data_IF_860851020339
#
_entry.id   IF_860851020339
#
_cell.length_a   1.000
_cell.length_b   1.000
_cell.length_c   1.000
_cell.angle_alpha   90.00
_cell.angle_beta   90.00
_cell.angle_gamma   90.00
#
_symmetry.space_group_name_H-M   'P 1'
#
loop_
_entity.id
_entity.type
_entity.pdbx_description
1 polymer ?
#
# COMPACT_ATOMS: atom_id res chain seq x y z
N UNK A 1 -15.13 30.97 80.90
CA UNK A 1 -16.47 31.67 80.56
C UNK A 1 -17.00 30.48 80.46
N UNK A 2 -18.06 30.23 81.32
CA UNK A 2 -19.43 28.94 81.36
C UNK A 2 -20.27 29.25 80.15
N UNK A 3 -21.18 28.18 80.24
CA UNK A 3 -21.64 27.12 80.53
C UNK A 3 -21.69 25.95 79.53
N UNK A 4 -21.92 24.89 80.16
CA UNK A 4 -22.80 23.26 81.01
C UNK A 4 -24.40 23.70 80.12
N UNK A 5 -24.68 22.50 79.99
CA UNK A 5 -26.61 21.08 80.37
C UNK A 5 -26.50 20.77 79.18
N UNK A 6 -26.38 19.18 79.10
CA UNK A 6 -27.35 18.45 79.95
C UNK A 6 -29.04 17.53 78.58
N UNK A 7 -28.65 16.56 78.74
CA UNK A 7 -29.28 15.66 77.96
C UNK A 7 -30.89 15.96 78.69
N UNK A 8 -32.07 15.06 78.08
CA UNK A 8 -32.27 13.63 77.79
C UNK A 8 -33.46 13.20 76.64
N UNK A 9 -33.10 11.65 76.52
CA UNK A 9 -33.80 10.63 76.47
C UNK A 9 -35.48 10.29 76.34
N UNK A 10 -36.02 9.96 75.19
CA UNK A 10 -37.80 9.45 75.35
C UNK A 10 -37.73 9.36 73.69
N UNK A 11 -37.54 8.74 73.18
CA UNK A 11 -38.76 7.59 72.53
C UNK A 11 -40.28 7.49 72.63
N UNK A 12 -40.51 7.21 71.37
CA UNK A 12 -41.67 6.03 70.42
C UNK A 12 -41.37 6.17 69.11
N UNK A 13 -41.43 5.24 68.41
CA UNK A 13 -42.22 5.27 67.17
C UNK A 13 -43.62 5.38 66.91
N UNK A 14 -44.29 5.60 65.90
CA UNK A 14 -44.65 3.76 64.85
C UNK A 14 -44.73 3.99 63.37
N UNK A 15 -44.92 3.21 63.13
CA UNK A 15 -45.33 2.73 61.72
C UNK A 15 -45.01 2.83 60.16
N UNK A 16 -44.73 1.82 59.40
CA UNK A 16 -45.05 2.00 57.91
C UNK A 16 -45.79 2.47 57.29
N UNK A 17 -45.72 3.65 56.54
CA UNK A 17 -46.56 4.14 55.89
C UNK A 17 -47.06 2.86 54.49
N UNK A 18 -47.90 2.60 54.53
CA UNK A 18 -48.00 1.69 52.88
C UNK A 18 -48.21 2.68 51.88
N UNK A 19 -47.25 2.18 50.90
CA UNK A 19 -47.29 2.50 49.07
C UNK A 19 -48.53 1.86 48.54
N UNK A 20 -49.35 2.62 47.97
CA UNK A 20 -50.53 1.72 47.23
C UNK A 20 -49.39 1.66 45.85
N UNK A 21 -49.74 0.34 44.96
CA UNK A 21 -49.27 -0.03 43.60
C UNK A 21 -50.07 0.92 42.73
N UNK A 22 -49.05 1.19 41.94
CA UNK A 22 -49.95 2.00 40.37
C UNK A 22 -48.80 2.17 39.69
N UNK A 23 -49.30 0.77 38.48
CA UNK A 23 -48.15 0.75 37.59
C UNK A 23 -48.80 1.95 36.82
N UNK A 24 -47.58 2.62 36.15
CA UNK A 24 -47.36 3.26 34.94
C UNK A 24 -46.40 2.67 34.10
N UNK A 25 -46.99 2.10 33.04
CA UNK A 25 -46.15 2.19 31.79
C UNK A 25 -45.41 3.23 31.33
N UNK A 26 -43.82 3.16 31.56
CA UNK A 26 -43.38 3.63 30.47
C UNK A 26 -42.94 3.20 29.50
N UNK A 27 -43.55 4.56 27.91
CA UNK A 27 -43.16 3.90 27.14
C UNK A 27 -41.66 3.71 26.72
N UNK A 28 -41.06 3.08 26.04
CA UNK A 28 -39.80 2.58 25.59
C UNK A 28 -38.98 3.69 25.38
N UNK A 29 -38.53 4.11 25.52
CA UNK A 29 -37.12 5.27 25.40
C UNK A 29 -36.74 5.04 24.30
N UNK A 30 -37.27 5.46 22.82
CA UNK A 30 -36.39 5.02 21.64
C UNK A 30 -35.64 6.23 21.96
N UNK A 31 -34.04 5.54 21.89
CA UNK A 31 -32.47 5.81 21.61
C UNK A 31 -32.66 6.04 20.00
N UNK A 32 -32.08 7.47 19.90
CA UNK A 32 -31.83 8.24 18.82
C UNK A 32 -30.85 7.05 17.93
N UNK A 33 -31.33 7.29 16.46
CA UNK A 33 -30.20 6.16 15.37
C UNK A 33 -28.74 6.71 15.46
N UNK A 34 -28.03 6.30 15.80
CA UNK A 34 -26.53 6.33 16.20
C UNK A 34 -26.22 7.64 14.84
N UNK A 35 -25.08 8.17 14.60
CA UNK A 35 -25.08 9.29 13.95
C UNK A 35 -24.65 8.28 13.01
N UNK A 36 -24.09 8.48 11.72
CA UNK A 36 -23.54 7.65 10.22
C UNK A 36 -22.34 7.70 10.73
N UNK A 37 -21.52 6.84 10.49
CA UNK A 37 -20.12 6.25 10.75
C UNK A 37 -19.47 7.52 10.09
N UNK A 38 -18.45 8.43 11.03
CA UNK A 38 -17.86 9.07 10.51
C UNK A 38 -16.96 8.93 8.83
N UNK A 39 -17.27 9.63 7.66
CA UNK A 39 -16.22 9.50 6.79
C UNK A 39 -14.93 8.84 7.02
N UNK A 40 -14.19 7.43 6.27
CA UNK A 40 -13.03 6.59 6.82
C UNK A 40 -12.55 8.44 7.14
N UNK A 41 -11.22 8.52 7.52
CA UNK A 41 -10.33 9.32 7.73
C UNK A 41 -9.13 8.86 6.45
N UNK A 42 -9.31 9.36 5.60
CA UNK A 42 -7.79 9.08 4.61
C UNK A 42 -7.14 9.38 5.23
N UNK A 43 -5.95 8.63 5.43
CA UNK A 43 -4.81 8.58 6.12
C UNK A 43 -3.66 8.97 4.61
N UNK A 44 -2.82 10.37 5.35
CA UNK A 44 -2.51 10.85 4.09
C UNK A 44 -0.97 10.26 3.63
N UNK A 45 -1.49 8.83 3.56
CA UNK A 45 -0.46 7.79 3.28
C UNK A 45 -0.05 7.70 1.69
N UNK A 46 1.01 8.64 1.01
CA UNK A 46 1.39 8.23 -0.09
C UNK A 46 2.32 6.70 -0.14
N UNK A 47 1.92 5.81 -1.53
CA UNK A 47 2.35 5.18 -1.62
C UNK A 47 2.53 4.92 -2.99
N UNK A 48 4.23 4.50 -3.29
CA UNK A 48 5.38 4.30 -4.77
C UNK A 48 5.55 3.16 -5.05
N UNK A 49 4.84 2.76 -6.47
CA UNK A 49 5.39 1.42 -7.14
C UNK A 49 6.18 2.13 -7.77
N UNK A 50 7.45 1.64 -7.30
CA UNK A 50 8.91 1.93 -8.52
C UNK A 50 9.72 0.74 -8.83
N UNK A 51 10.34 1.23 -10.28
CA UNK A 51 11.01 -0.03 -10.92
C UNK A 51 10.98 0.06 -12.31
N UNK A 52 11.66 -0.93 -12.69
CA UNK A 52 11.87 -0.65 -14.50
C UNK A 52 10.35 -1.25 -15.46
N UNK A 53 10.39 -0.85 -16.49
CA UNK A 53 8.78 -1.12 -17.28
C UNK A 53 8.64 -3.12 -16.76
N UNK A 54 7.57 -3.71 -17.46
CA UNK A 54 7.22 -4.89 -17.36
C UNK A 54 7.14 -5.60 -15.84
N UNK A 55 7.02 -4.95 -14.72
CA UNK A 55 7.59 -5.22 -13.39
C UNK A 55 6.46 -5.93 -12.56
N UNK A 56 4.83 -5.88 -13.13
CA UNK A 56 3.61 -5.75 -12.86
C UNK A 56 3.53 -4.75 -11.93
N UNK A 57 3.83 -3.45 -11.73
CA UNK A 57 3.58 -2.46 -10.95
C UNK A 57 2.28 -1.65 -10.92
N UNK A 58 1.89 -1.48 -12.03
CA UNK A 58 0.30 -1.06 -12.55
C UNK A 58 -0.60 -1.86 -11.87
N UNK A 59 -0.31 -3.28 -12.23
CA UNK A 59 -0.92 -4.16 -11.52
C UNK A 59 -1.26 -4.47 -10.13
N UNK A 60 -0.41 -4.04 -9.25
CA UNK A 60 0.09 -3.67 -8.12
C UNK A 60 -1.03 -2.35 -7.40
N UNK A 61 -0.25 -1.41 -8.23
CA UNK A 61 -0.66 0.21 -7.72
C UNK A 61 -2.63 -0.15 -7.86
N UNK A 62 -2.89 -0.70 -9.10
CA UNK A 62 -4.60 -1.02 -8.71
C UNK A 62 -5.10 -1.83 -8.28
N UNK A 63 -4.74 -3.23 -7.49
CA UNK A 63 -4.81 -3.45 -6.17
C UNK A 63 -5.05 -2.15 -4.73
N UNK A 64 -3.69 -2.08 -4.74
CA UNK A 64 -3.79 -1.03 -3.38
C UNK A 64 -5.09 0.12 -3.82
N UNK A 65 -5.06 0.91 -4.85
CA UNK A 65 -6.40 1.62 -5.00
C UNK A 65 -7.62 0.68 -5.06
N UNK A 66 -7.81 -0.64 -5.15
CA UNK A 66 -9.20 -1.39 -5.46
C UNK A 66 -9.31 -1.67 -3.91
N UNK A 67 -8.63 -2.44 -3.06
CA UNK A 67 -8.66 -2.96 -1.87
C UNK A 67 -8.98 -1.72 -0.43
N UNK A 68 -8.09 -0.60 -0.57
CA UNK A 68 -7.84 0.43 0.22
C UNK A 68 -8.60 1.45 -0.15
N UNK A 69 -9.48 1.93 -1.57
CA UNK A 69 -10.02 3.11 -1.55
C UNK A 69 -8.93 4.16 -1.90
N UNK A 70 -7.78 4.46 -2.12
CA UNK A 70 -6.93 5.71 -2.43
C UNK A 70 -6.93 5.76 -3.68
N UNK A 71 -7.19 7.23 -4.28
CA UNK A 71 -6.48 8.15 -5.24
C UNK A 71 -5.58 7.35 -6.00
N UNK A 72 -5.67 7.20 -7.27
CA UNK A 72 -4.52 6.58 -8.19
C UNK A 72 -4.04 7.48 -9.18
N UNK A 73 -2.54 7.46 -8.96
CA UNK A 73 -2.12 8.11 -10.30
C UNK A 73 -1.38 7.69 -11.33
N UNK A 74 -1.95 7.33 -12.40
CA UNK A 74 -1.67 6.34 -13.37
C UNK A 74 -0.26 6.36 -13.56
N UNK A 75 0.55 5.30 -14.73
CA UNK A 75 1.41 5.57 -15.58
C UNK A 75 1.69 7.36 -16.61
N UNK A 76 1.85 8.53 -15.92
CA UNK A 76 2.00 9.73 -16.71
C UNK A 76 3.29 9.28 -18.04
N UNK A 77 3.84 8.39 -18.11
CA UNK A 77 4.80 8.18 -19.53
C UNK A 77 4.15 7.98 -20.55
N UNK A 78 2.58 7.36 -20.15
CA UNK A 78 1.50 6.36 -21.44
C UNK A 78 1.09 7.59 -21.76
N UNK A 79 0.40 8.80 -20.80
CA UNK A 79 -0.61 9.98 -21.04
C UNK A 79 0.36 11.15 -22.22
N UNK A 80 1.30 11.22 -21.47
CA UNK A 80 2.38 12.03 -22.29
C UNK A 80 3.08 11.34 -23.99
N UNK A 81 3.11 10.12 -23.69
CA UNK A 81 3.23 9.86 -25.22
C UNK A 81 1.91 9.75 -26.33
N UNK A 82 0.63 9.81 -25.52
CA UNK A 82 -0.44 9.57 -26.48
C UNK A 82 -0.69 11.26 -27.10
N UNK A 83 -0.80 11.44 -25.96
CA UNK A 83 -1.08 13.26 -26.40
C UNK A 83 0.56 14.30 -27.47
N UNK A 84 1.45 13.38 -27.52
CA UNK A 84 2.55 13.58 -28.47
C UNK A 84 2.28 13.24 -29.84
N UNK A 85 1.10 11.82 -29.78
CA UNK A 85 0.99 11.14 -30.63
C UNK A 85 1.92 10.47 -31.69
N UNK A 86 3.20 10.40 -30.60
CA UNK A 86 4.18 9.39 -30.74
C UNK A 86 4.29 8.27 -30.80
N UNK A 87 5.12 7.23 -31.08
CA UNK A 87 5.07 6.17 -31.19
C UNK A 87 6.54 5.84 -30.07
N UNK A 88 6.92 5.08 -29.87
CA UNK A 88 7.75 4.25 -29.28
C UNK A 88 9.19 3.82 -30.02
N UNK A 89 8.69 3.72 -31.15
CA UNK A 89 10.31 3.02 -32.30
C UNK A 89 10.36 4.39 -32.81
N UNK A 90 9.24 5.59 -32.67
CA UNK A 90 10.10 6.99 -32.59
C UNK A 90 11.06 7.67 -32.27
N UNK A 91 10.67 7.15 -31.08
CA UNK A 91 11.54 8.04 -30.24
C UNK A 91 12.98 7.32 -30.11
N UNK A 92 13.32 6.37 -30.97
CA UNK A 92 14.13 5.54 -30.58
C UNK A 92 15.60 6.38 -31.89
N UNK A 93 14.71 6.90 -32.68
CA UNK A 93 15.63 7.74 -33.83
C UNK A 93 15.73 9.42 -33.57
N UNK A 94 14.99 9.46 -32.82
CA UNK A 94 15.22 11.34 -32.43
C UNK A 94 15.50 11.87 -31.30
N UNK A 95 16.70 11.92 -30.93
CA UNK A 95 17.18 12.12 -29.25
C UNK A 95 16.76 13.75 -28.66
N UNK A 96 16.19 14.41 -29.68
CA UNK A 96 15.55 15.65 -29.70
C UNK A 96 14.16 15.69 -29.14
N UNK A 97 13.56 14.35 -29.51
CA UNK A 97 11.63 14.30 -29.48
C UNK A 97 12.11 13.30 -28.02
N UNK A 98 13.00 12.28 -27.75
CA UNK A 98 13.22 11.73 -26.07
C UNK A 98 13.38 12.82 -25.52
N UNK A 99 14.05 13.52 -25.46
CA UNK A 99 14.53 15.38 -24.50
C UNK A 99 13.19 15.38 -24.44
N UNK A 100 12.58 16.01 -25.14
CA UNK A 100 11.31 16.44 -24.94
C UNK A 100 9.73 15.59 -24.40
N UNK A 101 10.21 14.14 -24.31
CA UNK A 101 9.70 13.57 -23.69
C UNK A 101 9.70 12.83 -22.40
N UNK A 102 10.99 13.10 -22.42
CA UNK A 102 11.53 12.93 -20.90
C UNK A 102 11.19 13.84 -19.98
N UNK A 103 11.23 15.14 -20.41
CA UNK A 103 10.80 16.24 -19.56
C UNK A 103 9.42 16.79 -19.39
N UNK A 104 8.72 16.43 -20.27
CA UNK A 104 7.38 16.21 -20.33
C UNK A 104 7.08 15.16 -19.23
N UNK A 105 7.27 14.09 -19.27
CA UNK A 105 6.81 13.07 -18.35
C UNK A 105 7.22 13.69 -16.89
N UNK A 106 8.75 14.01 -16.51
CA UNK A 106 9.20 14.46 -15.32
C UNK A 106 8.20 15.60 -14.90
N UNK A 107 7.67 16.99 -15.50
CA UNK A 107 6.88 17.76 -15.10
C UNK A 107 5.57 17.29 -14.80
N UNK A 108 5.12 16.42 -15.65
CA UNK A 108 3.58 15.97 -15.30
C UNK A 108 3.53 14.84 -14.08
N UNK A 109 4.77 14.40 -13.80
CA UNK A 109 4.64 13.25 -12.26
C UNK A 109 4.77 14.16 -11.57
N UNK A 110 5.22 15.22 -11.49
CA UNK A 110 5.42 16.67 -10.44
C UNK A 110 3.70 17.13 -10.03
N UNK A 111 3.36 17.93 -11.56
CA UNK A 111 2.29 18.08 -11.74
C UNK A 111 0.88 17.19 -10.85
N UNK A 112 1.31 15.92 -11.38
CA UNK A 112 0.54 14.86 -10.86
C UNK A 112 0.50 14.33 -9.13
N UNK A 113 1.10 14.69 -8.74
CA UNK A 113 1.47 14.29 -7.49
C UNK A 113 0.93 15.78 -6.40
N UNK A 114 1.28 16.82 -7.09
CA UNK A 114 0.83 18.00 -6.44
C UNK A 114 -0.27 18.58 -5.96
N UNK A 115 -0.98 17.62 -6.99
CA UNK A 115 -2.74 17.87 -7.33
C UNK A 115 -3.44 17.29 -6.45
N UNK A 116 -2.98 16.25 -5.87
CA UNK A 116 -3.05 15.34 -5.03
C UNK A 116 -3.13 15.67 -3.15
N UNK A 117 -4.20 16.34 -2.78
CA UNK A 117 -4.75 16.78 -1.38
C UNK A 117 -4.72 15.92 -0.23
N UNK A 118 -4.75 14.86 -0.67
CA UNK A 118 -5.01 13.27 0.39
C UNK A 118 -3.56 12.33 0.33
N UNK A 119 -3.80 11.61 0.65
CA UNK A 119 -3.34 9.78 0.59
C UNK A 119 -3.84 9.39 -0.70
N UNK A 120 -2.45 9.03 -1.57
CA UNK A 120 -2.67 8.03 -2.99
C UNK A 120 -1.86 7.08 -3.52
N UNK A 121 -1.90 6.31 -4.56
CA UNK A 121 -1.08 5.22 -4.64
C UNK A 121 -0.64 5.86 -6.25
N UNK A 122 0.77 5.44 -6.35
CA UNK A 122 1.15 5.87 -7.59
C UNK A 122 1.87 4.72 -8.55
N UNK A 123 1.46 4.70 -9.86
CA UNK A 123 2.21 3.47 -10.74
C UNK A 123 3.46 4.84 -10.96
N UNK A 124 4.54 4.77 -10.47
CA UNK A 124 6.03 5.25 -11.03
C UNK A 124 5.58 6.52 -9.81
N UNK A 125 7.23 7.01 -10.08
CA UNK A 125 7.42 8.19 -8.98
C UNK A 125 8.94 8.53 -9.84
N UNK A 126 10.13 9.43 -9.40
CA UNK A 126 10.90 9.47 -10.03
C UNK A 126 11.88 8.43 -11.27
N UNK A 127 11.29 7.53 -11.24
CA UNK A 127 11.32 6.51 -12.79
C UNK A 127 11.98 6.89 -13.94
N UNK A 128 10.98 8.10 -14.23
CA UNK A 128 12.04 8.36 -15.08
C UNK A 128 13.09 9.04 -15.53
N UNK A 129 13.80 9.23 -14.29
CA UNK A 129 14.71 9.73 -14.23
C UNK A 129 16.06 8.79 -14.52
N UNK A 130 15.88 7.32 -14.61
CA UNK A 130 16.91 6.58 -14.94
C UNK A 130 16.25 6.08 -16.26
N UNK A 131 14.93 6.56 -16.92
CA UNK A 131 14.71 6.75 -17.99
C UNK A 131 15.70 8.27 -19.27
N UNK A 132 15.88 9.09 -18.77
CA UNK A 132 16.32 10.23 -18.82
C UNK A 132 17.78 9.83 -19.07
N UNK A 133 18.61 8.86 -18.19
CA UNK A 133 19.53 8.94 -17.87
C UNK A 133 20.39 7.85 -19.43
N UNK A 134 19.36 6.91 -19.55
CA UNK A 134 19.00 5.82 -20.50
C UNK A 134 19.24 6.41 -21.88
N UNK A 135 17.85 7.43 -22.55
CA UNK A 135 17.69 7.08 -23.71
C UNK A 135 17.72 9.06 -24.04
N UNK A 136 18.37 9.73 -22.84
CA UNK A 136 18.11 10.84 -23.44
C UNK A 136 19.50 11.69 -22.72
N UNK A 137 19.25 13.19 -23.41
CA UNK A 137 20.49 13.91 -22.66
C UNK A 137 20.69 14.53 -21.82
N UNK A 138 19.01 14.37 -21.05
CA UNK A 138 18.45 15.98 -20.42
C UNK A 138 18.72 15.79 -18.48
N UNK A 139 19.42 14.52 -18.30
CA UNK A 139 19.58 14.61 -16.80
C UNK A 139 19.68 15.15 -16.07
N UNK A 140 20.89 15.74 -16.60
CA UNK A 140 21.76 17.14 -15.50
C UNK A 140 20.88 18.10 -15.52
N UNK A 141 20.28 18.56 -16.80
CA UNK A 141 19.02 19.53 -16.43
C UNK A 141 17.98 18.92 -16.03
N UNK A 142 17.52 18.30 -15.60
CA UNK A 142 16.52 17.33 -14.64
C UNK A 142 16.77 17.30 -13.35
N UNK A 143 18.19 17.05 -13.33
CA UNK A 143 18.92 16.88 -11.74
C UNK A 143 19.07 18.42 -11.01
N UNK A 144 19.66 19.10 -11.80
CA UNK A 144 19.79 20.71 -11.75
C UNK A 144 18.31 21.68 -11.09
N UNK A 145 17.42 20.82 -11.52
CA UNK A 145 15.69 21.40 -11.41
C UNK A 145 15.38 21.62 -9.63
N UNK A 146 15.56 22.82 -9.08
CA UNK A 146 15.26 22.72 -7.62
C UNK A 146 14.01 22.11 -7.01
N UNK A 147 13.02 21.86 -8.39
CA UNK A 147 11.84 21.01 -7.57
C UNK A 147 12.42 19.66 -7.37
N UNK A 148 12.76 19.06 -8.53
CA UNK A 148 13.64 17.46 -8.05
C UNK A 148 14.15 17.47 -6.52
N UNK A 149 14.47 18.16 -5.80
CA UNK A 149 14.88 18.03 -4.37
C UNK A 149 13.74 17.59 -3.67
N UNK A 150 12.70 18.57 -3.57
CA UNK A 150 11.54 18.86 -2.71
C UNK A 150 10.30 17.72 -3.56
N UNK A 151 10.70 16.88 -4.54
CA UNK A 151 10.11 15.82 -5.15
C UNK A 151 10.54 14.49 -4.25
N UNK A 152 11.73 14.45 -4.22
CA UNK A 152 12.32 13.63 -3.83
C UNK A 152 12.39 13.68 -2.47
N UNK A 153 11.87 14.47 -1.96
CA UNK A 153 11.57 14.79 -0.03
C UNK A 153 10.19 14.17 -0.19
N UNK A 154 9.28 14.61 -0.52
CA UNK A 154 8.08 13.64 -0.82
C UNK A 154 8.10 12.16 -1.15
N UNK A 155 8.56 11.86 -1.96
CA UNK A 155 8.72 10.68 -1.60
C UNK A 155 9.60 9.74 -1.09
N UNK A 156 10.09 10.36 -0.30
CA UNK A 156 10.85 10.17 0.76
C UNK A 156 10.12 9.91 2.41
N UNK A 157 9.26 10.71 2.31
CA UNK A 157 8.07 10.76 3.42
C UNK A 157 6.97 9.53 2.91
N UNK A 158 6.79 9.20 1.93
CA UNK A 158 6.11 7.83 1.46
C UNK A 158 6.60 6.64 1.87
N UNK A 159 5.48 5.04 1.56
CA UNK A 159 5.98 4.21 1.33
C UNK A 159 6.08 4.33 0.08
N UNK A 160 7.80 3.41 -0.37
CA UNK A 160 7.60 3.02 -1.47
C UNK A 160 8.01 1.54 -1.33
N UNK A 161 7.63 1.22 -2.65
CA UNK A 161 7.76 -0.35 -3.29
C UNK A 161 8.72 -0.28 -4.38
N UNK A 162 9.86 -1.29 -4.58
CA UNK A 162 10.49 -1.46 -5.48
C UNK A 162 10.36 -2.51 -6.03
N UNK A 163 9.77 -2.77 -7.19
CA UNK A 163 9.28 -4.04 -7.55
C UNK A 163 10.75 -4.82 -9.19
N UNK A 164 11.03 -5.82 -8.49
CA UNK A 164 11.89 -5.98 -8.74
C UNK A 164 11.56 -6.63 -10.41
N UNK A 165 12.27 -6.89 -11.05
CA UNK A 165 12.11 -7.87 -12.48
C UNK A 165 12.46 -9.18 -12.28
N UNK A 166 11.41 -10.20 -13.47
CA UNK A 166 11.79 -11.29 -13.47
C UNK A 166 11.85 -11.83 -14.50
N UNK A 167 12.60 -12.40 -14.98
CA UNK A 167 12.52 -12.89 -16.50
C UNK A 167 11.49 -13.75 -17.10
N UNK A 168 10.90 -14.29 -16.18
CA UNK A 168 10.06 -14.87 -15.90
C UNK A 168 8.69 -14.42 -16.85
N UNK A 169 8.84 -12.83 -16.25
CA UNK A 169 7.58 -12.01 -16.16
C UNK A 169 7.81 -10.92 -17.90
N UNK A 170 8.91 -11.51 -18.52
CA UNK A 170 8.89 -10.70 -19.68
C UNK A 170 8.32 -11.66 -20.83
N UNK A 171 7.01 -11.68 -20.92
CA UNK A 171 6.74 -12.20 -22.16
C UNK A 171 7.75 -12.29 -23.35
N UNK A 172 8.03 -13.38 -23.64
CA UNK A 172 8.96 -13.48 -25.11
C UNK A 172 8.22 -13.74 -26.40
N UNK A 173 8.08 -12.61 -26.96
CA UNK A 173 7.03 -11.85 -28.29
C UNK A 173 8.08 -12.86 -29.66
N UNK A 174 8.90 -13.88 -29.08
CA UNK A 174 9.60 -14.66 -29.85
C UNK A 174 10.91 -14.21 -30.80
N UNK A 175 11.14 -12.34 -30.58
CA UNK A 175 11.91 -11.83 -31.49
C UNK A 175 12.96 -10.63 -30.44
N UNK A 176 12.53 -10.89 -29.50
CA UNK A 176 13.49 -9.49 -28.28
C UNK A 176 13.49 -10.16 -27.21
N UNK A 177 13.59 -11.18 -26.71
CA UNK A 177 14.20 -11.13 -25.55
C UNK A 177 15.52 -11.23 -24.46
N UNK A 178 16.45 -11.21 -25.53
CA UNK A 178 17.78 -10.66 -24.97
C UNK A 178 17.92 -8.99 -24.88
N UNK A 179 17.52 -8.45 -26.10
CA UNK A 179 17.71 -6.92 -25.77
C UNK A 179 16.96 -6.25 -24.87
N UNK A 180 15.81 -6.80 -24.48
CA UNK A 180 14.59 -5.82 -23.78
C UNK A 180 15.23 -6.12 -22.01
N UNK A 181 16.14 -7.61 -21.50
CA UNK A 181 16.17 -8.22 -20.32
C UNK A 181 17.35 -7.15 -20.10
N UNK A 182 18.17 -7.23 -20.52
CA UNK A 182 19.55 -6.09 -20.72
C UNK A 182 19.14 -4.74 -20.16
N UNK A 183 18.11 -4.02 -21.01
CA UNK A 183 17.84 -2.76 -20.71
C UNK A 183 17.04 -2.87 -19.07
N UNK A 184 15.99 -3.82 -19.06
CA UNK A 184 15.54 -3.91 -17.78
C UNK A 184 16.39 -3.53 -17.15
N UNK A 185 17.21 -5.08 -16.69
CA UNK A 185 18.50 -4.88 -15.38
C UNK A 185 19.04 -3.26 -15.46
N UNK A 186 19.52 -2.69 -16.94
CA UNK A 186 20.16 -1.69 -16.94
C UNK A 186 19.08 -0.41 -15.86
N UNK A 187 18.01 -0.47 -16.03
CA UNK A 187 16.84 0.51 -15.85
C UNK A 187 16.83 0.50 -14.08
N UNK A 188 16.55 -1.04 -13.50
CA UNK A 188 16.47 -1.59 -12.48
C UNK A 188 17.78 -1.11 -11.22
N UNK A 189 18.67 -2.11 -12.28
CA UNK A 189 20.42 -0.91 -11.13
C UNK A 189 20.22 0.70 -11.42
N UNK A 190 19.64 1.53 -12.15
CA UNK A 190 19.38 2.79 -12.09
C UNK A 190 18.79 3.64 -11.41
N UNK A 191 17.44 2.39 -11.25
CA UNK A 191 16.40 3.02 -10.07
C UNK A 191 17.01 3.10 -8.38
N UNK A 192 17.33 1.44 -8.31
CA UNK A 192 18.49 1.49 -7.19
C UNK A 192 19.19 2.06 -6.86
N UNK A 193 20.01 2.80 -7.60
CA UNK A 193 21.11 3.74 -7.69
C UNK A 193 20.36 4.63 -7.25
N UNK A 194 19.47 5.44 -7.41
CA UNK A 194 18.24 6.80 -7.64
C UNK A 194 17.72 6.55 -6.53
N UNK A 195 17.36 5.40 -5.67
CA UNK A 195 16.55 4.86 -4.05
C UNK A 195 17.81 5.35 -3.28
N UNK A 196 19.36 4.84 -3.42
CA UNK A 196 20.23 5.24 -1.92
C UNK A 196 20.48 6.64 -2.32
N UNK A 197 20.85 7.14 -3.87
CA UNK A 197 21.35 8.46 -3.66
C UNK A 197 20.67 9.30 -3.29
N UNK A 198 19.21 9.36 -2.68
CA UNK A 198 18.42 10.34 -2.28
C UNK A 198 17.89 9.41 -1.12
N UNK A 199 18.48 8.68 -0.77
CA UNK A 199 18.40 8.43 0.83
C UNK A 199 16.72 7.94 1.03
N UNK A 200 15.99 7.64 -0.25
CA UNK A 200 14.43 6.84 0.19
C UNK A 200 14.29 5.43 0.71
N UNK A 201 13.47 5.23 1.61
CA UNK A 201 13.70 3.97 2.52
C UNK A 201 12.80 3.38 1.32
N UNK A 202 12.89 2.01 0.82
CA UNK A 202 12.08 1.24 0.19
C UNK A 202 11.93 -0.28 0.75
N UNK A 203 10.73 -0.89 0.64
CA UNK A 203 10.63 -2.04 0.38
C UNK A 203 11.24 -2.99 -1.40
N UNK A 204 11.74 -3.67 -0.91
CA UNK A 204 11.81 -4.68 -2.24
C UNK A 204 11.01 -5.70 -2.44
N UNK A 205 10.48 -6.02 -3.48
CA UNK A 205 9.47 -7.20 -3.40
C UNK A 205 9.62 -7.81 -5.31
N UNK A 206 10.81 -9.00 -4.48
CA UNK A 206 11.88 -9.63 -5.26
C UNK A 206 10.75 -11.07 -5.79
N UNK A 207 9.47 -11.40 -5.16
CA UNK A 207 8.62 -12.57 -5.21
C UNK A 207 8.40 -12.58 -6.93
N UNK A 208 8.70 -13.32 -7.55
CA UNK A 208 7.51 -14.05 -8.93
C UNK A 208 6.19 -14.15 -8.41
N UNK A 209 6.12 -14.73 -7.43
CA UNK A 209 4.78 -14.68 -7.55
C UNK A 209 3.97 -13.36 -7.06
N UNK A 210 2.41 -12.93 -7.52
CA UNK A 210 1.86 -11.69 -7.14
C UNK A 210 1.27 -12.12 -5.88
N UNK A 211 0.90 -13.38 -5.64
CA UNK A 211 -0.03 -13.60 -4.85
C UNK A 211 0.85 -12.84 -3.03
N UNK A 212 1.87 -13.59 -3.37
CA UNK A 212 3.76 -13.06 -2.51
C UNK A 212 3.81 -11.35 -2.23
N UNK A 213 3.79 -10.94 -3.79
CA UNK A 213 4.00 -9.46 -3.41
C UNK A 213 2.80 -8.93 -2.95
N UNK A 214 1.50 -9.07 -3.20
CA UNK A 214 0.04 -8.82 -2.03
C UNK A 214 0.00 -8.60 -1.20
N UNK A 215 0.87 -10.16 -0.63
CA UNK A 215 0.44 -10.24 0.60
C UNK A 215 2.00 -9.18 1.47
N UNK A 216 3.23 -8.95 0.73
CA UNK A 216 4.32 -8.31 1.07
C UNK A 216 3.62 -6.89 1.25
N UNK A 217 3.09 -6.02 0.66
CA UNK A 217 2.37 -4.70 0.35
C UNK A 217 1.46 -4.34 1.51
N UNK A 218 0.51 -5.74 1.73
CA UNK A 218 -0.63 -5.57 2.49
C UNK A 218 0.02 -5.84 3.78
N UNK A 219 0.68 -6.53 4.43
CA UNK A 219 1.39 -6.66 5.46
C UNK A 219 2.19 -5.24 6.23
N UNK A 220 2.75 -4.54 4.89
CA UNK A 220 3.41 -2.85 5.01
C UNK A 220 2.13 -1.95 5.34
N UNK A 221 1.31 -2.04 4.37
CA UNK A 221 0.41 -1.37 4.90
C UNK A 221 -0.20 -1.00 5.96
N UNK A 222 -0.98 -2.79 6.54
CA UNK A 222 -1.30 -2.77 7.88
C UNK A 222 -0.53 -2.22 9.02
N UNK A 223 0.78 -2.48 9.01
CA UNK A 223 2.09 -1.70 9.93
C UNK A 223 1.83 -0.71 9.67
N UNK A 224 1.48 0.13 8.63
CA UNK A 224 1.24 1.77 8.62
C UNK A 224 0.16 2.22 9.23
N UNK A 225 -0.91 1.29 9.58
CA UNK A 225 -2.12 1.42 10.04
C UNK A 225 -3.38 1.47 9.02
N UNK A 226 -3.15 1.34 7.70
CA UNK A 226 -3.62 1.36 6.45
C UNK A 226 -5.06 0.14 6.53
N UNK A 227 -6.19 0.69 6.62
CA UNK A 227 -7.06 -0.56 6.11
C UNK A 227 -7.75 -0.98 5.34
N UNK A 228 -7.85 -1.91 4.89
CA UNK A 228 -8.62 -2.24 3.35
C UNK A 228 -10.53 -1.74 3.76
N UNK A 229 -10.88 -1.35 2.43
CA UNK A 229 -11.94 -1.11 2.27
C UNK A 229 -13.09 -1.93 2.64
N UNK A 230 -14.21 -1.55 4.03
CA UNK A 230 -15.13 -2.34 4.79
C UNK A 230 -14.56 -3.36 5.75
N UNK A 231 -12.94 -3.19 6.25
CA UNK A 231 -12.31 -3.51 7.28
C UNK A 231 -13.18 -2.83 8.44
N UNK A 232 -14.41 -3.14 9.22
CA UNK A 232 -14.59 -3.05 10.25
C UNK A 232 -13.59 -3.44 11.75
N UNK A 233 -12.70 -2.26 11.86
CA UNK A 233 -11.59 -2.43 12.93
C UNK A 233 -12.96 -2.25 14.24
N UNK A 234 -13.21 -3.24 14.76
CA UNK A 234 -14.17 -2.83 15.68
C UNK A 234 -13.39 -2.42 16.43
N UNK A 235 -14.18 -1.23 17.37
CA UNK A 235 -13.45 -0.47 18.47
C UNK A 235 -13.52 -1.34 19.56
N UNK A 236 -13.17 -2.59 20.39
CA UNK A 236 -13.07 -2.25 22.00
C UNK A 236 -11.36 -3.15 22.47
N UNK A 237 -11.28 -2.26 23.16
CA UNK A 237 -10.54 -2.99 24.70
C UNK A 237 -9.28 -3.94 24.53
N UNK A 238 -7.97 -3.25 24.49
CA UNK A 238 -6.70 -3.75 24.87
C UNK A 238 -7.56 -3.87 26.33
N UNK A 239 -8.43 -5.32 26.65
CA UNK A 239 -8.47 -5.98 27.96
C UNK A 239 -7.81 -6.73 28.17
N UNK A 240 -6.68 -7.06 29.15
CA UNK A 240 -5.88 -8.49 29.37
C UNK A 240 -6.72 -9.48 29.58
N UNK A 241 -6.36 -10.39 29.04
CA UNK A 241 -6.71 -11.53 29.44
C UNK A 241 -5.42 -12.82 29.80
N UNK A 242 -5.18 -12.57 31.08
CA UNK A 242 -4.43 -13.77 31.48
C UNK A 242 -5.25 -15.02 31.45
N UNK A 243 -4.58 -16.12 30.70
CA UNK A 243 -5.40 -17.56 30.03
C UNK A 243 -4.39 -18.76 30.21
N UNK A 244 -3.70 -18.79 31.27
CA UNK A 244 -2.51 -19.76 31.13
C UNK A 244 -3.23 -21.45 30.98
N UNK A 245 -2.83 -22.31 30.23
CA UNK A 245 -3.43 -23.55 30.06
C UNK A 245 -2.41 -24.43 29.11
N UNK A 246 -1.33 -25.10 29.77
CA UNK A 246 -0.44 -26.27 29.54
C UNK A 246 -1.90 -27.33 28.68
N UNK A 247 -1.20 -27.65 27.84
CA UNK A 247 -1.46 -29.16 26.75
C UNK A 247 -0.71 -30.13 26.18
N UNK A 248 -0.04 -31.02 26.00
CA UNK A 248 0.75 -31.65 25.20
C UNK A 248 -0.14 -32.60 24.70
N UNK A 249 0.33 -33.27 23.37
CA UNK A 249 -0.01 -34.07 22.67
C UNK A 249 0.73 -34.71 21.56
N UNK A 250 1.50 -35.31 21.20
CA UNK A 250 1.98 -36.61 19.98
C UNK A 250 1.43 -36.84 19.21
N UNK A 251 1.44 -37.02 17.96
CA UNK A 251 1.89 -38.15 17.09
C UNK A 251 1.94 -37.84 15.59
N UNK A 252 2.79 -37.82 14.80
CA UNK A 252 4.07 -38.58 14.12
C UNK A 252 2.50 -39.29 12.92
N UNK A 253 3.18 -38.94 12.03
CA UNK A 253 3.53 -40.07 10.62
C UNK A 253 2.14 -40.86 9.91
N UNK A 254 2.46 -40.08 8.49
CA UNK A 254 2.57 -41.10 7.15
C UNK A 254 2.32 -40.58 6.03
N UNK A 255 3.48 -41.28 5.23
CA UNK A 255 3.81 -41.20 4.05
C UNK A 255 3.48 -41.31 2.55
N UNK A 256 3.75 -40.97 1.85
CA UNK A 256 3.68 -41.44 0.44
C UNK A 256 2.65 -42.06 -0.36
N UNK A 257 1.70 -42.28 -1.69
CA UNK A 257 3.33 -42.55 -3.12
C UNK A 257 3.07 -41.54 -3.86
N UNK A 258 4.11 -41.67 -4.71
CA UNK A 258 4.75 -41.02 -6.01
C UNK A 258 4.09 -42.19 -7.44
N UNK A 259 3.86 -41.48 -8.40
CA UNK A 259 3.30 -42.33 -9.55
C UNK A 259 4.63 -42.71 -10.19
N UNK A 260 4.23 -44.34 -11.13
CA UNK A 260 5.73 -44.63 -11.21
C UNK A 260 6.39 -43.94 -12.70
N UNK A 261 7.43 -44.44 -12.90
CA UNK A 261 8.03 -44.55 -13.98
C UNK A 261 7.30 -45.50 -15.24
N UNK A 262 7.33 -45.19 -16.02
CA UNK A 262 7.32 -46.03 -17.10
C UNK A 262 8.26 -45.87 -18.04
N UNK A 263 9.06 -46.93 -18.21
CA UNK A 263 10.14 -47.25 -19.53
C UNK A 263 9.45 -47.63 -20.31
N UNK A 264 9.36 -47.28 -21.74
CA UNK A 264 9.13 -47.31 -23.06
C UNK A 264 10.27 -47.83 -24.16
N UNK A 265 11.41 -48.41 -24.01
CA UNK A 265 11.97 -48.84 -24.95
C UNK A 265 11.69 -49.29 -25.93
N UNK A 266 11.64 -48.88 -27.80
CA UNK A 266 10.74 -48.93 -29.20
C UNK A 266 11.95 -48.46 -30.14
N UNK A 267 12.89 -49.14 -30.32
CA UNK A 267 13.68 -49.45 -31.34
C UNK A 267 13.03 -49.94 -32.81
N UNK A 268 13.39 -49.00 -33.97
CA UNK A 268 12.56 -49.56 -35.00
C UNK A 268 12.80 -48.53 -36.24
N UNK A 269 13.87 -48.96 -36.95
CA UNK A 269 15.01 -48.10 -38.48
C UNK A 269 14.42 -47.03 -38.50
#
# INVERSE_FOLDING_TARGET
MLPQRCFPSGARGPEPARLPHALADHPASSLPPSPPPAPPVIQNQRIYLVGAHSTGKTTLARWVRDTYGLPMISEVARGVLAEMEARLDALRSDVGLVDRYQKEVFVRQLEAEQRMEAGFVSDRAFCNLAYAAHHSTILSEIASDPRLAVYMESVRSGLVFFVRPHRDLLADDGVRAGVEWDEVVRIDGMVKLLLEMFAVPYIPLESLSMQERVRAIQRVLDLAGLDPLGSERGGNGRAAVHGNGNGNGHRSAELAPQPRRENGAGVGH
#
